data_IF_075272918031
#
_entry.id   IF_075272918031
#
_cell.length_a   1.000
_cell.length_b   1.000
_cell.length_c   1.000
_cell.angle_alpha   90.00
_cell.angle_beta   90.00
_cell.angle_gamma   90.00
#
_symmetry.space_group_name_H-M   'P 1'
#
loop_
_entity.id
_entity.type
_entity.pdbx_description
1 polymer ?
#
# COMPACT_ATOMS: atom_id res chain seq x y z
N UNK A 1 -9.82 -3.19 -9.25
CA UNK A 1 -11.63 -3.31 -9.28
C UNK A 1 -11.26 -4.66 -7.62
N UNK A 2 -12.45 -3.94 -6.86
CA UNK A 2 -12.85 -5.21 -5.41
C UNK A 2 -13.72 -5.88 -5.87
N UNK A 3 -13.81 -6.90 -5.32
CA UNK A 3 -14.97 -7.60 -4.77
C UNK A 3 -16.10 -7.20 -4.22
N UNK A 4 -17.30 -7.08 -4.41
CA UNK A 4 -18.53 -6.42 -3.34
C UNK A 4 -17.66 -7.35 -1.66
N UNK A 5 -17.87 -6.10 -0.92
CA UNK A 5 -17.44 -6.52 0.29
C UNK A 5 -16.21 -6.91 0.81
N UNK A 6 -15.11 -6.93 0.19
CA UNK A 6 -13.99 -7.00 0.27
C UNK A 6 -13.57 -5.91 1.55
N UNK A 7 -14.11 -3.98 1.54
CA UNK A 7 -13.83 -3.06 2.31
C UNK A 7 -14.62 -3.13 3.75
N UNK A 8 -15.16 -4.03 3.88
CA UNK A 8 -15.72 -4.51 5.02
C UNK A 8 -15.36 -5.90 5.80
N UNK A 9 -14.15 -6.74 4.97
CA UNK A 9 -14.00 -8.25 5.12
C UNK A 9 -14.97 -8.94 5.37
N UNK A 10 -15.93 -9.09 3.91
CA UNK A 10 -16.95 -9.91 3.76
C UNK A 10 -16.00 -11.61 3.81
N UNK A 11 -16.56 -12.66 4.60
CA UNK A 11 -16.01 -13.85 4.59
C UNK A 11 -16.99 -14.92 3.86
N UNK A 12 -16.75 -16.00 3.35
CA UNK A 12 -17.47 -16.98 2.59
C UNK A 12 -17.39 -18.10 3.67
N UNK A 13 -16.97 -18.18 4.82
CA UNK A 13 -16.34 -18.91 5.51
C UNK A 13 -15.45 -20.20 4.71
N UNK A 14 -14.44 -19.54 4.00
CA UNK A 14 -13.57 -20.26 3.23
C UNK A 14 -13.81 -21.18 2.11
N UNK A 15 -15.42 -21.09 1.57
CA UNK A 15 -15.96 -21.41 0.43
C UNK A 15 -15.32 -20.51 -0.78
N UNK A 16 -15.08 -21.01 -1.42
CA UNK A 16 -14.08 -20.35 -2.72
C UNK A 16 -15.09 -20.63 -4.02
N UNK A 17 -15.79 -21.16 -4.08
CA UNK A 17 -16.84 -21.28 -5.11
C UNK A 17 -18.27 -21.18 -4.56
N UNK A 18 -19.05 -20.36 -3.97
CA UNK A 18 -20.05 -20.54 -3.22
C UNK A 18 -21.46 -19.88 -4.56
N UNK A 19 -21.37 -20.78 -6.26
CA UNK A 19 -21.73 -20.15 -6.86
C UNK A 19 -23.57 -20.66 -7.59
N UNK A 20 -23.21 -21.76 -6.26
CA UNK A 20 -25.13 -21.83 -6.00
C UNK A 20 -25.63 -21.83 -4.71
N UNK A 21 -25.15 -20.90 -4.08
CA UNK A 21 -25.31 -20.47 -2.73
C UNK A 21 -26.22 -19.50 -2.95
N UNK A 22 -27.85 -19.08 -2.75
CA UNK A 22 -28.54 -18.51 -2.33
C UNK A 22 -28.62 -18.13 -0.90
N UNK A 23 -28.06 -17.27 -0.54
CA UNK A 23 -28.20 -17.53 1.08
C UNK A 23 -26.47 -16.37 1.58
N UNK A 24 -26.30 -16.54 3.07
CA UNK A 24 -25.87 -15.27 3.74
C UNK A 24 -23.97 -15.67 3.50
N UNK A 25 -24.25 -16.81 2.66
CA UNK A 25 -22.65 -17.05 2.25
C UNK A 25 -22.56 -15.58 0.88
N UNK A 26 -23.16 -16.05 -0.01
CA UNK A 26 -22.97 -15.19 -0.76
C UNK A 26 -23.75 -13.85 -0.94
N UNK A 27 -24.35 -13.46 0.19
CA UNK A 27 -25.68 -12.27 -0.06
C UNK A 27 -24.09 -11.42 0.75
N UNK A 28 -24.32 -10.03 0.48
CA UNK A 28 -23.99 -8.55 1.45
C UNK A 28 -24.46 -8.69 3.18
N UNK A 29 -23.34 -8.81 4.17
CA UNK A 29 -24.18 -8.54 5.22
C UNK A 29 -23.59 -7.23 5.59
N UNK A 30 -24.33 -6.09 5.73
CA UNK A 30 -24.81 -4.73 5.98
C UNK A 30 -23.79 -4.63 7.46
N UNK A 31 -24.00 -5.76 8.55
CA UNK A 31 -23.48 -5.19 10.20
C UNK A 31 -22.22 -5.28 10.13
N UNK A 32 -21.42 -5.81 9.15
CA UNK A 32 -19.97 -6.02 9.01
C UNK A 32 -19.68 -4.86 8.65
N UNK A 33 -19.94 -3.91 7.62
CA UNK A 33 -19.97 -2.56 7.31
C UNK A 33 -19.32 -1.86 8.91
N UNK A 34 -20.58 -1.95 9.40
CA UNK A 34 -20.83 -1.23 10.77
C UNK A 34 -19.73 -1.47 11.63
N UNK A 35 -19.50 -3.34 12.07
CA UNK A 35 -18.39 -3.70 12.68
C UNK A 35 -16.85 -3.52 12.43
N UNK A 36 -16.73 -3.58 11.12
CA UNK A 36 -15.56 -2.73 10.47
C UNK A 36 -15.18 -1.74 9.75
N UNK A 37 -16.11 -0.99 10.09
CA UNK A 37 -16.19 0.85 9.95
C UNK A 37 -14.55 1.19 9.76
N UNK A 38 -13.55 1.16 10.56
CA UNK A 38 -11.89 1.06 10.29
C UNK A 38 -11.38 0.85 9.21
N UNK A 39 -12.01 -0.94 8.10
CA UNK A 39 -11.63 -1.01 7.08
C UNK A 39 -12.46 -0.43 6.11
N UNK A 40 -13.67 -0.36 6.14
CA UNK A 40 -14.52 0.87 4.93
C UNK A 40 -13.55 2.18 4.99
N UNK A 41 -12.96 2.69 5.95
CA UNK A 41 -12.64 4.22 6.09
C UNK A 41 -11.06 3.84 5.48
N UNK A 42 -10.68 2.96 5.42
CA UNK A 42 -8.83 2.44 5.31
C UNK A 42 -9.43 2.21 3.17
N UNK A 43 -10.30 1.45 3.17
CA UNK A 43 -10.12 1.50 1.33
C UNK A 43 -10.85 2.60 0.85
N UNK A 44 -12.13 3.49 1.53
CA UNK A 44 -12.23 4.81 0.80
C UNK A 44 -10.79 5.78 0.73
N UNK A 45 -10.21 6.01 1.91
CA UNK A 45 -9.12 6.95 2.03
C UNK A 45 -7.95 5.99 1.07
N UNK A 46 -7.73 5.05 0.92
CA UNK A 46 -6.83 4.02 -0.32
C UNK A 46 -7.47 4.64 -1.96
N UNK A 47 -8.77 4.84 -1.99
CA UNK A 47 -9.23 4.69 -3.10
C UNK A 47 -9.57 6.35 -3.78
N UNK A 48 -9.56 7.02 -2.76
CA UNK A 48 -8.49 8.53 -2.39
C UNK A 48 -7.84 9.03 -2.90
N UNK A 49 -6.78 7.93 -2.22
CA UNK A 49 -5.01 8.35 -2.63
C UNK A 49 -4.64 8.04 -3.91
N UNK A 50 -5.35 7.10 -4.36
CA UNK A 50 -5.19 6.16 -5.85
C UNK A 50 -5.57 7.91 -6.85
N UNK A 51 -7.33 8.02 -6.39
CA UNK A 51 -7.57 8.73 -7.43
C UNK A 51 -6.35 10.42 -7.16
N UNK A 52 -6.33 11.00 -6.05
CA UNK A 52 -5.69 12.09 -5.80
C UNK A 52 -4.08 11.63 -6.38
N UNK A 53 -3.25 10.99 -6.33
CA UNK A 53 -1.86 10.36 -7.25
C UNK A 53 -1.80 10.04 -8.25
N UNK A 54 -2.25 10.63 -9.45
CA UNK A 54 -2.30 10.23 -10.93
C UNK A 54 -1.12 9.41 -11.31
N UNK A 55 -0.33 9.79 -11.14
CA UNK A 55 1.26 8.55 -11.15
C UNK A 55 0.75 7.20 -11.34
N UNK A 56 -0.16 6.28 -10.19
CA UNK A 56 -0.40 5.02 -10.09
C UNK A 56 -1.39 4.62 -10.60
N UNK A 57 -2.29 5.67 -11.79
CA UNK A 57 -3.56 5.59 -12.59
C UNK A 57 -3.57 6.10 -13.66
N UNK A 58 -1.96 6.28 -14.17
CA UNK A 58 -2.30 6.92 -15.19
C UNK A 58 -2.24 6.33 -16.83
N UNK A 59 -2.76 6.55 -17.88
CA UNK A 59 -2.61 5.90 -19.04
C UNK A 59 -1.01 5.49 -19.68
N UNK A 60 -0.74 4.63 -20.15
CA UNK A 60 0.81 4.08 -21.12
C UNK A 60 1.43 3.59 -19.61
N UNK A 61 2.54 2.99 -19.85
CA UNK A 61 3.98 2.42 -19.27
C UNK A 61 4.39 3.34 -18.34
N UNK A 62 5.24 2.63 -17.18
CA UNK A 62 6.06 3.84 -16.27
C UNK A 62 7.49 4.01 -16.94
N UNK A 63 7.70 2.97 -17.72
CA UNK A 63 9.78 3.25 -18.67
C UNK A 63 10.11 4.04 -17.09
N UNK A 64 10.79 5.25 -17.28
CA UNK A 64 11.63 5.90 -16.47
C UNK A 64 11.18 6.74 -15.48
N UNK A 65 10.40 6.50 -15.57
CA UNK A 65 9.79 7.08 -14.39
C UNK A 65 9.62 6.15 -13.12
N UNK A 66 9.70 4.55 -13.47
CA UNK A 66 10.61 3.63 -12.31
C UNK A 66 11.05 3.65 -12.13
N UNK A 67 12.10 3.24 -10.87
CA UNK A 67 13.09 2.54 -10.27
C UNK A 67 13.05 2.08 -9.28
N UNK A 68 13.58 0.55 -9.31
CA UNK A 68 13.37 -0.48 -8.37
C UNK A 68 14.70 -0.49 -7.63
N UNK A 69 14.29 -0.97 -6.05
CA UNK A 69 15.33 -0.96 -5.10
C UNK A 69 15.49 -2.63 -4.48
N UNK A 70 16.52 -2.62 -3.79
CA UNK A 70 16.93 -4.01 -2.78
C UNK A 70 16.87 -2.92 -1.09
N UNK A 71 16.11 -3.90 0.03
CA UNK A 71 16.04 -3.11 1.27
C UNK A 71 17.02 -2.13 1.73
N UNK A 72 18.70 -2.33 1.22
CA UNK A 72 19.84 -1.72 1.06
C UNK A 72 20.73 -1.48 0.45
N UNK A 73 20.02 -2.15 -0.68
CA UNK A 73 20.72 -1.93 -2.37
C UNK A 73 20.20 -0.94 -3.20
N UNK A 74 21.29 -0.61 -4.27
CA UNK A 74 20.17 -0.08 -5.94
C UNK A 74 19.75 -0.89 -6.51
N UNK A 75 20.52 -2.60 -6.43
CA UNK A 75 20.27 -3.40 -7.22
C UNK A 75 18.82 -4.60 -6.55
N UNK A 76 17.99 -4.26 -7.27
CA UNK A 76 16.40 -5.62 -7.30
C UNK A 76 16.86 -6.66 -6.41
N UNK A 77 16.79 -7.43 -5.88
CA UNK A 77 16.61 -8.94 -5.69
C UNK A 77 15.61 -9.55 -6.80
N UNK A 78 16.32 -10.43 -7.63
CA UNK A 78 15.27 -11.02 -8.89
C UNK A 78 15.16 -12.60 -8.53
N UNK A 79 16.32 -12.85 -7.39
CA UNK A 79 15.97 -14.34 -7.33
C UNK A 79 15.08 -14.81 -7.00
N UNK A 80 14.71 -16.41 -7.33
CA UNK A 80 13.30 -17.28 -6.84
C UNK A 80 12.85 -16.88 -4.99
N UNK A 81 14.08 -16.40 -4.42
CA UNK A 81 13.72 -16.84 -3.00
C UNK A 81 13.59 -15.50 -2.21
N UNK A 82 13.53 -14.36 -3.43
CA UNK A 82 13.47 -12.90 -2.78
C UNK A 82 11.74 -12.51 -2.28
N UNK A 83 11.93 -11.85 -1.32
CA UNK A 83 10.86 -11.62 -0.57
C UNK A 83 10.42 -9.48 -0.26
N UNK A 84 11.17 -9.40 -0.82
CA UNK A 84 11.27 -7.90 -0.20
C UNK A 84 11.82 -6.82 -1.60
N UNK A 85 11.12 -5.63 -1.95
CA UNK A 85 11.83 -4.40 -2.45
C UNK A 85 11.58 -3.65 -2.58
N UNK A 86 11.89 -1.99 -3.18
CA UNK A 86 10.92 -0.77 -2.94
C UNK A 86 11.49 -0.62 -4.12
N UNK A 87 10.52 0.35 -4.41
CA UNK A 87 9.99 1.39 -5.68
C UNK A 87 10.36 2.41 -5.47
N UNK A 88 10.34 3.97 -6.57
CA UNK A 88 10.41 5.15 -6.29
C UNK A 88 9.65 4.91 -7.59
N UNK A 89 8.49 5.99 -7.77
CA UNK A 89 7.49 6.61 -8.71
C UNK A 89 7.39 7.21 -8.89
N UNK A 90 8.09 8.25 -10.07
CA UNK A 90 8.37 9.65 -10.48
C UNK A 90 6.83 9.90 -10.65
N UNK A 91 6.37 11.21 -10.21
CA UNK A 91 5.13 11.95 -10.72
C UNK A 91 5.23 12.76 -11.73
N UNK A 92 6.82 13.38 -11.83
CA UNK A 92 6.86 14.68 -12.45
C UNK A 92 6.52 14.41 -14.17
N UNK A 93 6.47 13.45 -15.14
CA UNK A 93 5.77 13.05 -16.07
C UNK A 93 4.57 13.26 -16.34
N UNK A 94 3.59 13.45 -15.00
CA UNK A 94 2.06 13.40 -15.20
C UNK A 94 1.89 14.97 -13.90
N UNK A 95 2.54 15.65 -13.93
CA UNK A 95 2.25 16.62 -12.65
C UNK A 95 1.79 16.22 -11.46
N UNK A 96 2.45 14.73 -11.06
CA UNK A 96 2.16 14.56 -9.56
C UNK A 96 3.01 14.48 -8.72
N UNK A 97 2.77 13.74 -7.83
CA UNK A 97 3.88 13.81 -6.37
C UNK A 97 4.39 12.41 -6.73
N UNK A 98 6.28 12.35 -6.29
CA UNK A 98 6.78 11.07 -6.07
C UNK A 98 6.18 10.33 -5.09
N UNK A 99 6.07 9.19 -5.33
CA UNK A 99 6.00 8.40 -4.01
C UNK A 99 7.25 7.10 -3.87
N UNK A 100 7.59 6.68 -3.00
CA UNK A 100 8.75 5.33 -2.26
C UNK A 100 7.98 4.85 -1.65
N UNK A 101 7.66 3.33 -2.14
CA UNK A 101 7.01 2.22 -2.20
C UNK A 101 7.95 1.04 -1.29
N UNK A 102 8.02 0.86 0.08
CA UNK A 102 8.50 -0.31 0.44
C UNK A 102 7.72 -1.83 0.20
N UNK A 103 7.94 -2.94 0.40
CA UNK A 103 7.45 -4.12 0.03
C UNK A 103 8.15 -4.79 1.23
N UNK A 104 7.88 -5.81 2.21
CA UNK A 104 8.09 -6.83 2.62
C UNK A 104 7.49 -7.78 2.93
N UNK A 105 7.09 -8.60 2.21
CA UNK A 105 6.58 -10.29 2.11
C UNK A 105 7.52 -11.29 2.92
N UNK A 106 8.63 -10.39 3.43
CA UNK A 106 9.50 -11.57 4.51
C UNK A 106 8.72 -11.84 5.48
N UNK A 107 9.18 -12.90 6.28
CA UNK A 107 8.89 -13.10 8.04
C UNK A 107 9.39 -12.49 9.12
N UNK A 108 10.68 -11.29 8.48
CA UNK A 108 11.18 -11.12 9.76
C UNK A 108 10.94 -9.41 9.32
N UNK A 109 11.17 -8.52 10.20
CA UNK A 109 11.29 -6.94 10.00
C UNK A 109 12.31 -6.30 9.41
N UNK A 110 12.49 -6.04 8.31
CA UNK A 110 13.81 -5.68 7.42
C UNK A 110 13.97 -4.01 7.48
N UNK A 111 14.62 -3.62 7.51
CA UNK A 111 15.58 -2.33 7.98
C UNK A 111 15.66 -1.27 6.17
N UNK A 112 14.71 -0.93 5.62
CA UNK A 112 14.66 -0.39 4.35
C UNK A 112 15.78 1.21 4.45
N UNK A 113 16.91 1.24 3.71
CA UNK A 113 16.65 3.14 3.26
C UNK A 113 15.95 3.28 2.18
N UNK A 114 15.74 4.89 1.99
CA UNK A 114 15.17 5.11 0.84
C UNK A 114 16.65 6.02 0.11
N UNK A 115 16.73 5.54 -0.84
CA UNK A 115 17.46 5.40 -1.96
C UNK A 115 17.50 7.22 -2.54
N UNK A 116 16.54 7.53 -2.53
CA UNK A 116 15.79 8.82 -3.63
C UNK A 116 16.79 10.36 -2.00
N UNK A 117 17.97 10.59 -2.67
CA UNK A 117 17.84 12.08 -1.87
C UNK A 117 17.46 12.75 -2.14
N UNK A 118 17.55 14.01 -1.12
CA UNK A 118 17.19 15.02 -1.16
C UNK A 118 15.52 15.56 -1.63
N UNK A 119 14.85 14.59 -1.04
CA UNK A 119 13.49 14.71 -1.23
C UNK A 119 12.91 14.41 0.60
N UNK A 120 12.08 15.50 1.36
CA UNK A 120 11.30 15.32 1.97
C UNK A 120 10.05 14.16 1.93
N UNK A 121 10.47 13.45 2.68
CA UNK A 121 9.50 12.13 2.54
C UNK A 121 8.24 11.92 4.02
N UNK A 122 7.36 12.09 3.43
CA UNK A 122 6.13 11.69 4.28
C UNK A 122 5.91 10.41 4.44
N UNK A 123 5.66 9.59 5.69
CA UNK A 123 4.87 8.37 5.73
C UNK A 123 3.27 8.70 5.23
N UNK A 124 2.78 8.17 4.24
CA UNK A 124 0.98 8.08 4.26
C UNK A 124 0.62 6.62 4.58
N UNK A 125 1.26 5.77 4.03
CA UNK A 125 1.04 4.25 4.59
C UNK A 125 1.74 3.96 5.32
N UNK A 126 1.67 2.81 6.20
CA UNK A 126 2.06 1.56 6.58
C UNK A 126 0.90 0.19 7.43
N UNK A 127 1.38 -0.66 6.39
CA UNK A 127 0.45 -1.74 6.97
C UNK A 127 0.23 -2.55 8.04
N UNK A 128 1.59 -2.22 8.76
CA UNK A 128 1.80 -3.04 9.72
C UNK A 128 0.96 -2.68 11.50
N UNK A 129 0.68 -0.86 10.79
CA UNK A 129 -0.49 -0.17 11.93
C UNK A 129 -1.62 -0.72 12.14
N UNK A 130 -2.80 -0.82 13.17
CA UNK A 130 -3.96 -0.36 13.19
C UNK A 130 -4.52 -0.19 12.08
N UNK A 131 -5.44 -0.47 11.67
CA UNK A 131 -6.14 -0.44 10.40
C UNK A 131 -6.82 1.28 10.15
N UNK A 132 -7.13 1.83 11.29
CA UNK A 132 -7.48 3.28 11.38
C UNK A 132 -6.02 4.39 11.36
N UNK A 133 -5.14 3.81 11.35
CA UNK A 133 -4.08 4.55 12.08
C UNK A 133 -2.94 4.24 9.74
N UNK A 134 -3.29 3.14 9.87
CA UNK A 134 -2.31 2.70 8.49
C UNK A 134 -2.37 3.35 7.28
N UNK A 135 -3.57 4.33 7.60
CA UNK A 135 -3.07 5.25 5.95
C UNK A 135 -3.78 6.59 6.53
N UNK A 136 -2.35 7.88 6.41
CA UNK A 136 -2.94 9.27 6.73
C UNK A 136 -2.73 10.18 6.00
N UNK A 137 -4.01 10.50 5.09
CA UNK A 137 -4.10 11.63 3.84
C UNK A 137 -3.96 13.09 4.50
N UNK A 138 -4.22 13.17 5.92
CA UNK A 138 -4.35 14.51 6.59
C UNK A 138 -3.98 14.39 8.20
N UNK A 139 -3.70 15.81 8.51
CA UNK A 139 -2.84 15.80 9.60
C UNK A 139 -1.02 16.19 9.77
N UNK A 140 -1.09 16.29 10.98
CA UNK A 140 0.82 16.15 10.76
C UNK A 140 1.72 15.28 10.55
N UNK A 141 2.46 15.72 9.63
CA UNK A 141 3.72 14.58 8.53
C UNK A 141 4.53 14.14 9.92
N UNK A 142 4.03 12.57 8.86
CA UNK A 142 5.54 11.77 9.37
C UNK A 142 6.42 11.55 8.98
N UNK A 143 7.06 12.92 9.23
CA UNK A 143 8.79 13.00 8.22
C UNK A 143 9.55 11.78 8.99
N UNK A 144 10.58 10.85 7.67
CA UNK A 144 11.25 10.33 8.51
C UNK A 144 12.23 10.98 8.86
N UNK A 145 12.91 10.51 10.06
CA UNK A 145 13.94 10.97 11.01
C UNK A 145 15.73 10.64 10.26
N UNK A 146 15.66 10.17 8.98
CA UNK A 146 17.40 9.68 8.27
C UNK A 146 16.32 8.97 6.83
N UNK A 147 17.06 8.82 6.25
CA UNK A 147 16.84 7.74 5.20
C UNK A 147 16.77 6.36 5.45
N UNK A 148 16.47 5.90 6.46
CA UNK A 148 15.66 4.46 7.23
C UNK A 148 14.55 4.74 7.67
N UNK A 149 14.02 3.18 7.19
CA UNK A 149 12.26 2.90 7.49
C UNK A 149 12.51 1.25 7.95
N UNK A 150 12.16 0.80 9.34
CA UNK A 150 11.99 -0.43 9.56
C UNK A 150 10.19 -0.80 9.46
N UNK A 151 10.89 -1.53 8.23
CA UNK A 151 9.56 -2.00 7.62
C UNK A 151 9.07 -3.80 8.28
N UNK A 152 8.15 -4.22 8.91
CA UNK A 152 7.49 -4.68 9.77
C UNK A 152 7.53 -6.21 8.73
N UNK A 153 7.45 -7.29 9.27
CA UNK A 153 7.01 -8.60 8.72
C UNK A 153 6.05 -8.45 7.66
N UNK A 154 5.25 -8.97 6.80
CA UNK A 154 4.25 -8.92 6.04
C UNK A 154 3.41 -7.67 5.54
N UNK A 155 4.78 -6.54 5.49
CA UNK A 155 3.86 -5.35 5.49
C UNK A 155 4.47 -3.95 4.18
N UNK A 156 3.68 -3.24 4.29
CA UNK A 156 3.51 -1.91 2.87
C UNK A 156 3.50 -0.81 3.46
N UNK A 157 4.80 -0.04 3.07
CA UNK A 157 4.99 1.56 3.67
C UNK A 157 5.00 2.70 2.26
N UNK A 158 3.95 3.54 2.22
CA UNK A 158 4.13 4.22 1.35
C UNK A 158 4.82 5.55 1.84
N UNK A 159 5.69 6.28 1.41
CA UNK A 159 6.11 7.56 1.05
C UNK A 159 5.76 8.27 0.16
N UNK A 160 5.29 10.02 0.54
CA UNK A 160 5.28 10.59 -0.47
C UNK A 160 6.14 11.73 -0.37
N UNK A 161 6.53 12.46 -1.77
CA UNK A 161 6.83 13.42 -1.40
C UNK A 161 6.11 14.87 -0.77
N UNK A 162 6.58 15.34 0.50
CA UNK A 162 5.92 16.82 0.60
C UNK A 162 5.55 17.87 -0.35
#
# INVERSE_FOLDING_TARGET
>A
MFRMGDEFLHTQGGNNNPYNQDNDTSWLDWNRAKTHASMTQFFSKLIQFRKENVSIGRPGFWREDIQWFGVNSLDVDLSYDSHSFAYHLSGKGVGGKNLYVMINTYWEPLNFTVQIENKAWIRVIDTSLSVAQSIRLKGPNIKLKNAQYLVKPRSVVVLMEK
#
